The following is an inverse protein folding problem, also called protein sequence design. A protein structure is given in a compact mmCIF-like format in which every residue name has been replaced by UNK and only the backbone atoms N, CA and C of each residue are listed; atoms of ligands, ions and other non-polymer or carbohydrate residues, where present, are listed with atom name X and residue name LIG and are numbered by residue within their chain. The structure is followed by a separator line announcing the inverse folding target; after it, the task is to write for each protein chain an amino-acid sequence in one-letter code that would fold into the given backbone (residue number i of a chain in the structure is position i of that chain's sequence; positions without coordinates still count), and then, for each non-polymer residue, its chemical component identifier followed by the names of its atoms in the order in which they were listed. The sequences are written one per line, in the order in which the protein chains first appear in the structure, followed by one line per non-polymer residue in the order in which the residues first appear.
data_IF_244709177461
#
_entry.id   IF_244709177461
#
_cell.length_a   1.000
_cell.length_b   1.000
_cell.length_c   1.000
_cell.angle_alpha   90.00
_cell.angle_beta   90.00
_cell.angle_gamma   90.00
#
_symmetry.space_group_name_H-M   'P 1'
#
loop_
_entity.id
_entity.type
_entity.pdbx_description
1 polymer ?
#
# COMPACT_ATOMS: atom_id res chain seq x y z
N UNK A 1 4.01 16.74 51.79
CA UNK A 1 4.03 16.02 50.35
C UNK A 1 3.05 16.68 49.78
N UNK A 2 4.02 16.54 48.38
CA UNK A 2 3.11 17.26 46.85
C UNK A 2 2.73 16.48 46.71
N UNK A 3 0.90 16.54 46.44
CA UNK A 3 0.19 15.25 45.81
C UNK A 3 0.43 15.20 44.58
N UNK A 4 1.37 14.25 44.11
CA UNK A 4 1.34 13.71 42.56
C UNK A 4 -0.06 13.36 41.82
N UNK A 5 -0.66 14.50 41.17
CA UNK A 5 -2.01 14.38 40.56
C UNK A 5 -1.53 13.32 39.05
N UNK A 6 -1.73 11.90 39.40
CA UNK A 6 -1.36 11.35 37.68
C UNK A 6 -2.79 11.65 36.92
N UNK A 7 -2.29 12.50 36.05
CA UNK A 7 -3.35 12.75 35.08
C UNK A 7 -4.11 11.58 34.54
N UNK A 8 -5.29 11.40 34.71
CA UNK A 8 -5.78 10.30 34.42
C UNK A 8 -5.68 9.90 32.69
N UNK A 9 -5.26 9.02 32.05
CA UNK A 9 -5.48 8.91 30.53
C UNK A 9 -6.32 9.42 29.92
N UNK A 10 -6.11 10.63 28.78
CA UNK A 10 -7.02 11.07 28.18
C UNK A 10 -7.49 9.73 27.37
N UNK A 11 -9.31 10.08 27.45
CA UNK A 11 -10.05 9.21 26.78
C UNK A 11 -9.10 8.68 25.46
N UNK A 12 -8.92 7.39 25.17
CA UNK A 12 -8.57 6.52 24.33
C UNK A 12 -9.90 6.82 22.75
N UNK A 13 -9.53 7.37 21.88
CA UNK A 13 -10.35 7.56 21.10
C UNK A 13 -11.07 6.76 20.73
N UNK A 14 -12.37 6.49 20.66
CA UNK A 14 -13.07 5.16 20.65
C UNK A 14 -13.28 4.61 19.05
N UNK A 15 -12.62 5.43 18.38
CA UNK A 15 -12.50 5.49 16.65
C UNK A 15 -10.89 6.01 16.35
N UNK A 16 -9.77 5.55 15.51
CA UNK A 16 -8.95 6.07 14.92
C UNK A 16 -9.11 6.15 13.73
N UNK A 17 -9.04 7.43 12.65
CA UNK A 17 -9.23 7.15 11.37
C UNK A 17 -7.99 6.93 10.21
N UNK A 18 -8.45 5.50 9.51
CA UNK A 18 -7.25 4.80 8.85
C UNK A 18 -7.41 5.99 7.74
N UNK A 19 -6.07 5.84 7.22
CA UNK A 19 -5.43 6.82 6.32
C UNK A 19 -5.22 5.35 4.77
N UNK A 20 -6.03 5.84 3.56
CA UNK A 20 -6.22 5.43 2.65
C UNK A 20 -5.33 6.37 1.67
N UNK A 21 -3.80 5.91 1.04
CA UNK A 21 -3.34 6.94 0.07
C UNK A 21 -3.53 6.12 -0.79
N UNK A 22 -3.92 6.56 -1.84
CA UNK A 22 -3.70 6.53 -3.60
C UNK A 22 -2.00 6.93 -4.34
N UNK A 23 -1.36 5.52 -5.03
CA UNK A 23 -0.02 5.79 -5.66
C UNK A 23 -1.21 6.15 -6.83
N UNK A 24 -0.66 7.35 -7.79
CA UNK A 24 -1.40 7.76 -9.13
C UNK A 24 -0.60 6.78 -10.42
N UNK A 25 0.73 6.58 -10.26
CA UNK A 25 1.38 5.52 -11.21
C UNK A 25 1.30 6.18 -12.95
N UNK A 26 1.09 5.44 -13.88
CA UNK A 26 1.40 5.54 -15.14
C UNK A 26 -0.13 5.92 -15.25
N UNK A 27 -1.35 5.09 -14.82
CA UNK A 27 -2.57 5.40 -15.34
C UNK A 27 -3.00 6.55 -14.82
N UNK A 28 -2.51 8.10 -14.42
CA UNK A 28 -2.92 9.33 -14.30
C UNK A 28 -4.23 9.77 -15.06
N UNK A 29 -4.25 9.54 -16.32
CA UNK A 29 -5.55 9.59 -17.17
C UNK A 29 -6.68 9.18 -16.56
N UNK A 30 -6.51 7.91 -16.08
CA UNK A 30 -7.88 7.12 -15.81
C UNK A 30 -7.88 7.64 -14.23
N UNK A 31 -7.16 7.78 -13.38
CA UNK A 31 -7.01 8.21 -11.88
C UNK A 31 -8.29 9.18 -12.01
N UNK A 32 -7.27 10.65 -13.13
CA UNK A 32 -8.21 12.17 -12.97
C UNK A 32 -9.49 11.87 -13.77
N UNK A 33 -9.89 10.65 -14.42
CA UNK A 33 -11.38 10.64 -15.02
C UNK A 33 -12.29 10.16 -13.92
N UNK A 34 -11.83 9.10 -12.91
CA UNK A 34 -12.19 8.44 -12.13
C UNK A 34 -12.30 9.51 -10.69
N UNK A 35 -11.67 10.15 -10.51
CA UNK A 35 -11.50 11.10 -9.57
C UNK A 35 -12.66 12.21 -9.92
N UNK A 36 -12.87 12.85 -11.16
CA UNK A 36 -13.97 13.70 -11.73
C UNK A 36 -15.07 13.44 -11.77
N UNK A 37 -15.18 12.17 -12.16
CA UNK A 37 -16.78 11.60 -12.39
C UNK A 37 -17.03 10.96 -11.06
N UNK A 38 -16.19 11.62 -9.93
CA UNK A 38 -17.06 11.13 -8.06
C UNK A 38 -16.88 9.56 -7.99
N UNK A 39 -15.96 8.81 -9.29
CA UNK A 39 -16.28 7.18 -9.02
C UNK A 39 -15.09 6.67 -8.16
N UNK A 40 -14.20 7.46 -7.71
CA UNK A 40 -12.67 7.35 -6.79
C UNK A 40 -12.89 8.61 -6.06
N UNK A 41 -13.52 8.73 -4.27
CA UNK A 41 -13.39 9.57 -3.53
C UNK A 41 -11.98 9.84 -3.00
N UNK A 42 -10.80 9.78 -3.63
CA UNK A 42 -9.50 9.90 -3.05
C UNK A 42 -9.47 11.11 -2.04
N UNK A 43 -9.01 11.13 -0.72
CA UNK A 43 -8.52 12.14 -0.39
C UNK A 43 -6.63 12.52 0.21
N UNK A 44 -5.98 11.31 -0.23
CA UNK A 44 -4.62 11.41 -0.74
C UNK A 44 -4.47 11.02 -1.32
N UNK A 45 -3.07 11.71 -1.84
CA UNK A 45 -2.71 10.48 -3.38
C UNK A 45 -0.81 10.98 -2.86
N UNK A 46 -0.07 9.37 -4.04
CA UNK A 46 1.31 9.62 -4.07
C UNK A 46 1.27 9.77 -5.40
N UNK A 47 2.40 10.83 -5.54
CA UNK A 47 3.18 11.01 -6.92
C UNK A 47 4.39 10.82 -6.72
N UNK A 48 5.42 10.01 -7.89
CA UNK A 48 6.24 9.49 -8.36
C UNK A 48 6.98 11.05 -8.88
N UNK A 49 8.20 11.22 -8.22
CA UNK A 49 8.61 12.65 -8.54
C UNK A 49 9.00 12.54 -10.05
N UNK A 50 9.42 11.86 -10.40
CA UNK A 50 9.90 11.83 -11.70
C UNK A 50 8.62 11.05 -12.74
N UNK A 51 7.53 10.93 -12.26
CA UNK A 51 5.82 11.67 -13.45
C UNK A 51 5.80 13.13 -13.24
N UNK A 52 6.33 13.57 -11.95
CA UNK A 52 5.49 15.26 -12.09
C UNK A 52 5.50 16.25 -13.28
N UNK A 53 7.00 16.26 -13.92
CA UNK A 53 7.07 16.58 -15.19
C UNK A 53 5.51 16.80 -16.19
N UNK A 54 4.56 15.40 -15.93
CA UNK A 54 3.50 15.50 -16.83
C UNK A 54 2.26 15.21 -15.80
N UNK A 55 2.28 15.61 -14.85
CA UNK A 55 1.34 15.01 -14.07
C UNK A 55 1.33 16.38 -12.42
N UNK A 56 2.33 17.76 -12.56
CA UNK A 56 2.03 18.27 -11.64
C UNK A 56 0.97 18.96 -12.40
N UNK A 57 0.13 19.56 -13.68
CA UNK A 57 -1.44 19.81 -13.30
C UNK A 57 -2.75 19.24 -12.37
N UNK A 58 -2.04 17.52 -12.57
CA UNK A 58 -3.54 16.90 -12.26
C UNK A 58 -3.23 17.11 -10.47
N UNK A 59 -1.67 17.10 -9.73
CA UNK A 59 -1.43 17.29 -8.89
C UNK A 59 -1.91 18.73 -8.28
N UNK A 60 -2.03 19.80 -8.67
CA UNK A 60 -2.15 21.34 -8.15
C UNK A 60 -3.50 21.02 -8.36
N UNK A 61 -4.61 20.64 -9.37
CA UNK A 61 -6.60 20.63 -9.22
C UNK A 61 -6.44 19.51 -7.89
N UNK A 62 -5.87 18.28 -7.85
CA UNK A 62 -6.03 17.87 -6.55
C UNK A 62 -6.00 18.35 -5.34
N UNK A 63 -4.70 19.43 -4.93
CA UNK A 63 -4.90 20.50 -4.18
C UNK A 63 -5.57 21.63 -3.89
N UNK A 64 -6.08 22.02 -5.22
CA UNK A 64 -7.04 22.83 -4.79
C UNK A 64 -8.58 22.36 -4.45
N UNK A 65 -8.48 21.24 -4.84
CA UNK A 65 -9.78 20.42 -4.17
C UNK A 65 -9.83 19.90 -2.75
N UNK A 66 -8.56 19.94 -2.29
CA UNK A 66 -8.33 19.95 -0.81
C UNK A 66 -8.04 18.43 -0.74
N UNK A 67 -7.08 17.36 -1.83
CA UNK A 67 -6.48 16.40 -1.75
C UNK A 67 -5.21 17.04 -1.01
N UNK A 68 -4.85 15.64 0.11
CA UNK A 68 -3.53 15.44 0.74
C UNK A 68 -2.54 15.19 -0.47
N UNK A 69 -1.30 16.31 -1.06
CA UNK A 69 -0.64 15.43 -1.74
C UNK A 69 0.79 15.22 -1.40
N UNK A 70 1.41 13.59 -1.42
CA UNK A 70 2.33 12.81 -1.24
C UNK A 70 3.67 13.13 -2.23
N UNK A 71 4.94 13.41 -2.26
CA UNK A 71 5.58 13.06 -2.99
C UNK A 71 6.55 11.79 -2.45
N UNK A 72 6.78 11.23 -3.79
CA UNK A 72 7.72 9.89 -3.62
C UNK A 72 8.96 10.06 -4.23
N UNK A 73 10.02 10.62 -3.44
CA UNK A 73 11.41 11.33 -4.20
C UNK A 73 11.93 10.33 -5.07
N UNK A 74 11.64 8.81 -5.27
CA UNK A 74 12.11 7.52 -6.04
C UNK A 74 13.83 7.06 -5.84
N UNK A 75 14.41 7.77 -5.10
CA UNK A 75 15.52 7.70 -4.87
C UNK A 75 16.53 5.99 -4.48
N UNK A 76 15.11 5.08 -4.18
CA UNK A 76 15.39 3.72 -3.90
C UNK A 76 15.37 3.03 -5.11
N UNK A 77 14.66 3.42 -6.25
CA UNK A 77 14.73 3.01 -7.38
C UNK A 77 15.84 3.48 -8.53
N UNK A 78 16.18 4.99 -7.82
CA UNK A 78 17.56 5.45 -9.06
C UNK A 78 18.96 4.90 -8.31
N UNK A 79 19.20 4.09 -6.85
CA UNK A 79 20.23 3.02 -6.49
C UNK A 79 20.37 2.04 -6.68
N UNK A 80 18.94 1.43 -7.36
CA UNK A 80 18.59 0.23 -7.99
C UNK A 80 19.64 -0.20 -9.37
N UNK A 81 20.27 -1.65 -9.31
CA UNK A 81 20.86 -1.98 -11.44
C UNK A 81 19.30 -2.06 -11.84
N UNK A 82 18.11 -2.51 -11.30
CA UNK A 82 17.46 -3.27 -12.32
C UNK A 82 16.27 -1.70 -12.75
N UNK A 83 16.43 -0.69 -11.92
CA UNK A 83 15.41 0.22 -11.91
C UNK A 83 15.68 1.50 -11.92
N UNK A 84 17.21 2.22 -11.93
CA UNK A 84 17.88 3.55 -11.96
C UNK A 84 17.41 4.40 -13.65
N UNK A 85 17.29 3.06 -14.53
CA UNK A 85 17.13 3.31 -15.78
C UNK A 85 15.72 3.41 -16.55
N UNK A 86 14.89 3.22 -15.94
CA UNK A 86 13.72 3.05 -16.28
C UNK A 86 13.28 4.44 -16.11
N UNK A 87 11.51 4.73 -15.61
CA UNK A 87 11.04 6.34 -15.63
C UNK A 87 11.38 7.23 -14.45
N UNK A 88 12.25 6.56 -13.54
CA UNK A 88 12.64 7.21 -12.08
C UNK A 88 13.64 7.98 -12.25
N UNK A 89 14.49 7.81 -13.68
CA UNK A 89 15.90 8.91 -14.53
C UNK A 89 15.21 9.97 -14.74
N UNK A 90 13.96 10.11 -14.85
CA UNK A 90 13.22 11.62 -15.02
C UNK A 90 13.08 12.54 -14.09
N UNK A 91 13.59 12.07 -12.56
CA UNK A 91 13.06 13.13 -11.21
C UNK A 91 13.48 14.58 -11.72
N UNK A 92 12.99 15.49 -11.51
CA UNK A 92 12.88 16.57 -11.65
C UNK A 92 14.31 17.27 -10.60
N UNK A 93 14.95 16.73 -9.51
CA UNK A 93 15.40 16.86 -8.65
C UNK A 93 17.07 16.46 -9.10
N UNK A 94 17.20 15.43 -10.53
CA UNK A 94 18.47 15.27 -10.68
C UNK A 94 18.68 16.81 -11.92
N UNK A 95 20.11 16.62 -12.11
CA UNK A 95 20.74 17.60 -13.06
C UNK A 95 20.47 16.93 -14.22
N UNK A 96 21.00 15.57 -14.74
CA UNK A 96 21.28 14.99 -15.88
C UNK A 96 20.57 13.45 -15.02
N UNK A 97 20.15 12.66 -16.53
CA UNK A 97 20.06 11.34 -15.94
C UNK A 97 21.23 10.19 -15.92
N UNK A 98 20.65 9.81 -14.66
CA UNK A 98 22.55 8.78 -14.84
C UNK A 98 22.58 7.84 -15.16
N UNK A 99 23.53 7.64 -15.61
CA UNK A 99 24.21 6.38 -16.68
C UNK A 99 24.50 5.40 -15.42
N UNK A 100 24.57 5.14 -14.01
CA UNK A 100 24.42 3.71 -13.98
C UNK A 100 24.19 4.49 -12.38
N UNK A 101 23.29 3.80 -11.04
CA UNK A 101 23.05 3.70 -10.05
C UNK A 101 23.76 4.52 -9.31
N UNK A 102 22.83 5.19 -8.47
CA UNK A 102 23.12 6.24 -7.51
C UNK A 102 23.45 5.78 -6.11
N UNK A 103 24.97 5.98 -6.54
CA UNK A 103 25.74 5.65 -4.78
C UNK A 103 25.38 6.39 -3.67
N UNK A 104 25.67 6.03 -2.58
CA UNK A 104 25.79 6.89 -0.80
C UNK A 104 26.09 8.67 -1.13
N UNK A 105 27.36 8.88 -2.07
CA UNK A 105 28.12 9.91 -2.65
C UNK A 105 26.56 10.97 -3.62
N UNK A 106 25.77 10.34 -4.07
CA UNK A 106 25.16 10.83 -5.11
C UNK A 106 24.23 12.14 -4.00
N UNK A 107 23.53 11.73 -2.65
CA UNK A 107 22.93 12.16 -2.02
C UNK A 107 23.41 13.47 -0.86
N UNK A 108 23.96 14.43 -1.89
CA UNK A 108 24.81 15.50 -1.12
C UNK A 108 24.10 16.73 -0.68
N UNK A 109 24.46 17.85 0.03
CA UNK A 109 23.24 18.40 0.61
C UNK A 109 22.38 19.52 -0.43
N UNK A 110 23.03 19.60 -1.66
CA UNK A 110 22.60 20.34 -3.10
C UNK A 110 21.62 19.30 -3.40
N UNK A 111 21.55 18.32 -3.79
CA UNK A 111 20.88 16.81 -4.11
C UNK A 111 19.10 17.11 -2.77
N UNK A 112 19.46 17.30 -1.96
CA UNK A 112 18.76 17.40 -0.94
C UNK A 112 17.96 18.38 -0.94
N UNK A 113 18.65 19.42 -1.18
CA UNK A 113 18.01 21.14 -1.44
C UNK A 113 17.56 20.42 -2.85
N UNK A 114 17.51 20.62 -3.72
CA UNK A 114 16.89 20.33 -4.96
C UNK A 114 15.13 19.27 -4.92
N UNK A 115 15.40 18.38 -4.00
CA UNK A 115 14.83 17.83 -3.73
C UNK A 115 13.47 18.51 -2.59
N UNK A 116 13.64 19.26 -1.88
CA UNK A 116 13.46 20.32 -1.11
C UNK A 116 12.69 21.18 -1.98
N UNK A 117 13.19 21.69 -2.77
CA UNK A 117 12.82 23.01 -3.78
C UNK A 117 11.71 22.46 -4.86
N UNK A 118 11.85 21.39 -5.23
CA UNK A 118 10.71 20.73 -5.68
C UNK A 118 9.20 20.14 -4.99
N UNK A 119 9.68 19.80 -4.13
CA UNK A 119 8.15 19.72 -2.98
C UNK A 119 7.73 20.98 -2.83
N UNK A 120 8.34 22.08 -2.49
CA UNK A 120 8.02 23.31 -2.37
C UNK A 120 7.32 24.02 -3.52
N UNK A 121 7.74 23.32 -4.50
CA UNK A 121 7.24 24.13 -6.14
C UNK A 121 6.17 23.27 -6.60
N UNK A 122 6.02 22.19 -5.93
CA UNK A 122 4.50 21.42 -6.39
C UNK A 122 3.58 21.48 -5.16
N UNK A 123 3.86 22.01 -3.76
CA UNK A 123 3.12 22.48 -3.00
C UNK A 123 2.73 21.20 -2.22
N UNK A 124 3.45 20.43 -2.02
CA UNK A 124 3.20 19.04 -1.92
C UNK A 124 2.92 19.21 0.18
N UNK A 125 2.02 18.11 0.45
CA UNK A 125 1.59 18.42 1.91
C UNK A 125 2.59 17.11 2.69
N UNK A 126 3.31 16.62 2.26
CA UNK A 126 4.17 15.47 2.52
C UNK A 126 5.31 15.15 1.25
N UNK A 127 6.31 14.78 1.85
CA UNK A 127 7.14 14.30 0.91
C UNK A 127 7.79 12.94 1.93
N UNK A 128 8.40 11.91 0.83
CA UNK A 128 8.61 10.10 1.17
C UNK A 128 10.35 11.10 1.23
N UNK A 129 10.94 10.42 2.59
CA UNK A 129 11.96 10.94 2.43
C UNK A 129 13.24 10.11 1.82
N UNK A 130 14.25 10.45 0.83
CA UNK A 130 15.12 9.58 0.24
C UNK A 130 15.39 8.74 0.95
N UNK A 131 15.32 7.51 0.39
CA UNK A 131 15.55 5.59 1.32
C UNK A 131 15.70 4.95 0.61
N UNK A 132 16.51 3.78 0.73
CA UNK A 132 17.12 2.92 0.31
C UNK A 132 16.75 1.89 0.79
N UNK A 133 16.75 0.43 -0.56
CA UNK A 133 16.61 -1.21 -0.22
C UNK A 133 17.23 -1.64 1.18
N UNK A 134 17.24 -1.30 2.22
CA UNK A 134 18.13 -2.34 3.01
C UNK A 134 18.32 -3.45 3.22
N UNK A 135 18.03 -4.05 2.09
CA UNK A 135 18.54 -6.26 1.97
C UNK A 135 19.15 -5.42 0.61
N UNK A 136 20.16 -4.64 0.29
CA UNK A 136 20.43 -4.00 -1.30
C UNK A 136 22.49 -5.72 -0.33
N UNK A 137 22.72 -6.23 -1.14
CA UNK A 137 23.79 -6.85 -0.88
C UNK A 137 25.18 -6.06 -1.02
N UNK A 138 24.65 -4.99 -2.01
CA UNK A 138 26.29 -4.45 -1.88
C UNK A 138 26.59 -2.94 -1.39
N UNK A 139 25.27 -2.98 -0.78
CA UNK A 139 26.22 -1.55 0.52
C UNK A 139 24.82 -1.69 1.24
N UNK A 140 25.49 -1.98 2.43
CA UNK A 140 24.83 -2.68 4.25
C UNK A 140 24.71 -1.05 5.22
N UNK A 141 25.16 0.06 4.39
CA UNK A 141 25.19 1.58 5.38
C UNK A 141 23.76 2.24 4.72
N UNK A 142 23.72 1.81 3.75
CA UNK A 142 22.32 2.55 4.00
C UNK A 142 21.22 3.16 4.25
N UNK A 143 20.99 2.53 5.96
CA UNK A 143 20.49 3.16 6.60
C UNK A 143 20.80 4.64 7.35
N UNK A 144 22.19 4.70 7.57
CA UNK A 144 23.16 5.66 7.82
C UNK A 144 22.94 7.27 7.13
N UNK A 145 22.61 6.06 5.53
CA UNK A 145 22.63 7.84 4.74
C UNK A 145 21.16 8.41 4.67
N UNK A 146 20.40 7.29 4.68
CA UNK A 146 18.94 7.75 4.68
C UNK A 146 18.69 8.45 5.81
N UNK A 147 19.03 8.52 6.95
CA UNK A 147 18.57 9.19 8.13
C UNK A 147 19.39 10.68 8.32
N UNK A 148 20.18 11.06 7.55
CA UNK A 148 21.64 11.84 7.15
C UNK A 148 20.53 12.97 6.00
N UNK A 149 20.24 12.21 4.42
CA UNK A 149 19.27 12.66 3.92
C UNK A 149 18.28 13.84 4.65
N UNK A 150 17.57 12.60 5.39
CA UNK A 150 16.24 12.92 5.51
C UNK A 150 16.32 13.99 7.03
N UNK A 151 17.61 14.16 7.65
CA UNK A 151 17.76 15.36 8.50
C UNK A 151 17.95 16.44 7.83
N UNK A 152 18.98 16.22 6.61
CA UNK A 152 19.36 17.56 5.59
C UNK A 152 17.62 18.06 4.98
N UNK A 153 17.16 16.63 4.79
CA UNK A 153 16.03 17.42 4.12
C UNK A 153 14.78 18.47 4.83
N UNK A 154 14.76 17.91 6.12
CA UNK A 154 13.78 18.74 6.83
C UNK A 154 14.49 20.30 7.15
N UNK A 155 16.25 20.86 7.21
CA UNK A 155 16.78 21.61 7.39
C UNK A 155 16.84 22.34 6.03
N UNK A 156 16.53 21.83 4.64
CA UNK A 156 16.33 22.13 3.85
C UNK A 156 15.03 22.81 2.76
N UNK A 157 14.09 22.58 3.60
CA UNK A 157 12.14 22.28 3.24
C UNK A 157 12.26 23.64 4.54
N UNK A 158 12.87 23.88 6.05
CA UNK A 158 12.68 25.15 6.46
C UNK A 158 13.05 26.23 6.12
N UNK A 159 14.63 26.43 5.06
CA UNK A 159 15.25 27.14 4.93
C UNK A 159 13.88 27.76 3.29
N UNK A 160 13.77 26.91 2.80
CA UNK A 160 12.75 27.21 1.62
C UNK A 160 11.43 27.52 1.82
N UNK A 161 11.00 27.91 3.09
CA UNK A 161 9.78 28.14 3.57
C UNK A 161 8.48 27.02 3.11
N UNK A 162 9.36 25.67 3.37
CA UNK A 162 8.23 24.44 3.21
C UNK A 162 8.50 24.31 4.85
N UNK A 163 8.31 24.60 5.82
CA UNK A 163 8.66 24.14 7.30
C UNK A 163 7.03 23.38 7.73
N UNK A 164 5.88 23.68 6.85
CA UNK A 164 4.55 22.53 7.26
C UNK A 164 4.72 21.35 6.42
N UNK A 165 5.84 21.55 5.14
CA UNK A 165 5.60 20.23 4.95
C UNK A 165 6.08 19.14 5.89
N UNK A 166 5.27 17.65 5.64
CA UNK A 166 5.25 16.49 6.75
C UNK A 166 6.59 15.58 5.74
N UNK A 167 7.55 15.25 6.51
CA UNK A 167 8.26 13.98 5.98
C UNK A 167 8.07 12.73 6.72
N UNK A 168 7.59 12.30 5.69
CA UNK A 168 7.47 10.51 5.77
C UNK A 168 8.35 9.45 5.32
N UNK A 169 8.85 8.86 6.79
CA UNK A 169 10.39 7.99 6.07
C UNK A 169 10.22 6.53 5.64
N UNK A 170 10.53 6.27 4.70
CA UNK A 170 10.09 4.80 3.88
C UNK A 170 10.78 3.84 4.45
N UNK A 171 10.46 2.89 5.11
CA UNK A 171 11.21 1.50 5.60
C UNK A 171 11.01 0.41 4.23
N UNK A 172 12.53 0.71 3.55
CA UNK A 172 12.54 -0.32 2.34
C UNK A 172 13.00 -1.43 2.56
N UNK A 173 12.28 -2.92 2.59
CA UNK A 173 13.21 -3.71 3.41
C UNK A 173 12.29 -5.13 3.09
N UNK A 174 13.13 -6.34 2.79
CA UNK A 174 12.42 -7.84 2.69
C UNK A 174 11.66 -7.76 3.62
N UNK A 175 10.66 -8.88 3.64
CA UNK A 175 9.74 -9.35 5.22
C UNK A 175 10.65 -10.01 5.80
N UNK A 176 11.84 -10.91 5.32
CA UNK A 176 12.75 -11.62 6.01
C UNK A 176 13.67 -10.66 7.11
N UNK A 177 13.95 -9.28 6.23
CA UNK A 177 14.76 -8.69 7.22
C UNK A 177 14.45 -7.83 7.99
N UNK A 178 12.98 -8.35 8.34
CA UNK A 178 12.28 -7.28 9.82
C UNK A 178 12.24 -8.37 10.35
N UNK A 179 12.17 -10.03 10.14
CA UNK A 179 12.45 -10.75 11.27
C UNK A 179 13.82 -10.51 11.74
N UNK A 180 14.65 -10.21 11.53
CA UNK A 180 16.08 -10.13 12.33
C UNK A 180 15.38 -9.18 13.57
N UNK A 181 16.20 -9.35 14.84
CA UNK A 181 15.86 -8.57 15.86
C UNK A 181 17.06 -7.39 15.68
N UNK A 182 17.86 -7.76 15.07
CA UNK A 182 19.09 -6.40 15.22
C UNK A 182 18.85 -5.33 14.32
N UNK A 183 17.98 -6.16 12.93
CA UNK A 183 17.83 -4.91 12.06
C UNK A 183 16.73 -4.25 12.75
N UNK A 184 15.49 -4.73 13.17
CA UNK A 184 14.65 -4.42 13.99
C UNK A 184 14.96 -3.14 14.80
N UNK A 185 16.06 -3.35 15.64
CA UNK A 185 16.64 -2.51 17.07
C UNK A 185 17.07 -1.42 16.13
N UNK A 186 17.70 -1.54 15.09
CA UNK A 186 18.79 -0.31 14.49
C UNK A 186 17.68 0.22 13.85
N UNK A 187 16.57 -0.05 13.29
CA UNK A 187 15.56 0.73 12.43
C UNK A 187 14.76 1.94 14.07
N UNK A 188 14.26 0.49 15.03
CA UNK A 188 14.06 1.65 15.66
C UNK A 188 14.36 2.67 16.42
N UNK A 189 15.81 2.59 16.91
CA UNK A 189 16.54 4.12 17.56
C UNK A 189 17.18 4.57 16.43
N UNK A 190 16.97 4.26 15.15
CA UNK A 190 17.44 5.39 13.83
C UNK A 190 16.14 6.28 13.68
N UNK A 191 14.97 5.28 13.28
CA UNK A 191 13.56 6.56 13.31
C UNK A 191 13.23 7.09 14.52
N UNK A 192 13.38 6.90 15.74
CA UNK A 192 13.07 7.42 17.10
C UNK A 192 13.60 8.55 16.94
N UNK A 193 14.80 9.08 16.56
CA UNK A 193 15.89 10.50 16.21
C UNK A 193 15.48 11.32 15.36
N UNK A 194 14.75 10.53 14.08
CA UNK A 194 14.43 11.39 12.95
C UNK A 194 13.54 12.35 12.64
N UNK A 195 13.40 13.69 12.41
CA UNK A 195 12.36 14.77 12.06
C UNK A 195 10.95 14.12 11.03
N UNK A 196 10.61 13.25 11.53
CA UNK A 196 9.74 12.07 10.86
C UNK A 196 8.04 12.34 11.14
N UNK A 197 7.16 12.50 10.42
CA UNK A 197 5.80 12.47 10.71
C UNK A 197 5.37 10.77 11.26
N UNK A 198 5.20 10.50 9.64
CA UNK A 198 5.19 8.63 9.33
C UNK A 198 6.23 7.80 8.86
N UNK A 199 6.00 6.83 9.64
CA UNK A 199 6.42 5.62 8.54
C UNK A 199 5.93 4.59 7.36
N UNK A 200 6.63 4.69 6.59
CA UNK A 200 6.13 3.47 5.33
C UNK A 200 6.81 2.83 5.19
N UNK A 201 6.38 1.61 5.85
CA UNK A 201 6.42 -0.12 5.59
C UNK A 201 6.56 -0.35 3.94
N UNK A 202 7.71 -0.17 3.22
CA UNK A 202 7.40 -0.89 1.43
C UNK A 202 8.18 -2.25 1.66
N UNK A 203 7.24 -3.59 1.80
CA UNK A 203 7.84 -4.74 2.22
C UNK A 203 8.00 -5.96 0.45
N UNK A 204 9.42 -6.11 0.73
CA UNK A 204 8.99 -7.34 -0.65
C UNK A 204 9.14 -8.52 0.23
N UNK A 205 8.36 -8.97 -0.66
CA UNK A 205 7.96 -10.56 -0.19
C UNK A 205 7.04 -11.15 0.22
N UNK A 206 6.06 -9.63 0.34
CA UNK A 206 4.71 -10.19 0.86
C UNK A 206 3.72 -11.09 -0.14
N UNK A 207 3.48 -10.70 -1.30
CA UNK A 207 2.55 -11.17 -2.41
C UNK A 207 1.51 -10.23 -2.49
N UNK A 208 0.77 -10.87 -3.76
CA UNK A 208 -0.49 -10.06 -3.73
C UNK A 208 -1.69 -10.55 -2.79
N UNK A 209 -1.64 -12.22 -2.78
CA UNK A 209 -2.42 -13.26 -1.74
C UNK A 209 -1.99 -12.69 -0.17
N UNK A 210 -3.02 -13.01 0.38
CA UNK A 210 -2.58 -13.31 2.05
C UNK A 210 -2.19 -14.85 1.81
N UNK A 211 -0.81 -15.11 3.02
CA UNK A 211 -0.81 -16.09 3.25
C UNK A 211 -0.74 -16.50 5.00
N UNK A 212 -1.04 -17.77 5.73
CA UNK A 212 -1.50 -17.82 6.77
C UNK A 212 -0.14 -17.22 7.98
N UNK A 213 0.98 -17.68 7.23
CA UNK A 213 2.23 -16.97 8.34
C UNK A 213 2.95 -15.99 7.52
N UNK A 214 2.64 -15.54 6.38
CA UNK A 214 2.59 -14.14 6.43
C UNK A 214 2.23 -13.03 6.99
N UNK A 215 0.95 -13.16 7.02
CA UNK A 215 -0.04 -12.52 7.72
C UNK A 215 -0.11 -12.03 8.90
N UNK A 216 0.40 -13.38 9.74
CA UNK A 216 0.57 -13.92 11.43
C UNK A 216 2.25 -12.83 11.57
N UNK A 217 2.78 -13.07 10.84
CA UNK A 217 4.57 -12.43 11.00
C UNK A 217 4.25 -11.11 10.68
N UNK A 218 3.79 -10.21 9.68
CA UNK A 218 3.58 -8.99 9.34
C UNK A 218 3.03 -8.49 10.56
N UNK A 219 1.81 -8.98 11.06
CA UNK A 219 1.14 -8.42 12.27
C UNK A 219 1.94 -8.19 13.24
N UNK A 220 2.95 -9.10 13.89
CA UNK A 220 3.92 -9.51 14.96
C UNK A 220 4.70 -8.70 14.90
N UNK A 221 5.76 -8.17 13.30
CA UNK A 221 6.61 -7.54 13.36
C UNK A 221 6.32 -5.87 13.40
N UNK A 222 5.06 -5.38 12.67
CA UNK A 222 4.42 -4.31 13.28
C UNK A 222 3.87 -3.58 13.94
N UNK A 223 3.57 -4.62 15.02
CA UNK A 223 2.99 -4.33 16.85
C UNK A 223 4.82 -4.05 17.41
N UNK A 224 5.64 -4.37 16.74
CA UNK A 224 7.30 -3.81 17.29
C UNK A 224 7.13 -2.37 17.55
N UNK A 225 6.86 -1.38 16.77
CA UNK A 225 7.16 -0.28 15.75
C UNK A 225 6.04 0.75 16.66
N UNK A 226 5.07 0.30 17.59
CA UNK A 226 3.69 1.08 18.68
C UNK A 226 4.80 1.75 19.28
N UNK A 227 5.62 1.21 19.94
CA UNK A 227 6.32 2.10 21.16
C UNK A 227 7.16 3.58 20.63
N UNK A 228 6.91 3.57 18.74
CA UNK A 228 7.72 4.53 18.74
C UNK A 228 6.87 6.09 18.73
N UNK A 229 5.30 5.51 18.75
CA UNK A 229 4.36 6.56 19.07
C UNK A 229 4.10 7.49 17.67
N UNK A 230 4.67 7.03 16.33
CA UNK A 230 4.50 7.29 15.23
C UNK A 230 3.47 6.68 14.05
N UNK A 231 2.66 6.61 13.23
CA UNK A 231 1.79 6.84 12.23
C UNK A 231 2.58 5.00 11.64
N UNK A 232 2.02 4.46 11.07
CA UNK A 232 2.93 3.38 10.25
C UNK A 232 1.69 3.39 8.76
N UNK A 233 2.47 3.46 7.85
CA UNK A 233 1.13 3.00 6.52
C UNK A 233 2.15 1.79 5.84
N UNK A 234 0.77 0.63 5.57
CA UNK A 234 2.05 -0.03 4.93
C UNK A 234 1.86 0.28 3.22
N UNK A 235 2.75 0.76 2.59
CA UNK A 235 3.21 1.14 1.23
C UNK A 235 3.11 -0.24 -0.13
N UNK A 236 2.88 -0.07 -1.04
CA UNK A 236 2.00 -0.95 -2.30
C UNK A 236 1.56 -2.09 -1.42
N UNK A 237 0.79 -1.89 -0.70
CA UNK A 237 0.09 -3.03 -0.17
C UNK A 237 -1.55 -2.39 -0.20
N UNK A 238 -2.69 -3.59 -0.53
CA UNK A 238 -3.96 -3.32 -0.41
C UNK A 238 -4.56 -4.95 -0.64
N UNK A 239 -5.61 -4.52 -0.57
CA UNK A 239 -6.34 -5.87 -0.06
C UNK A 239 -6.48 -6.64 1.12
N UNK A 240 -6.79 -7.77 1.36
CA UNK A 240 -6.83 -8.56 2.44
C UNK A 240 -5.71 -8.35 3.57
N UNK A 241 -4.44 -8.06 3.31
CA UNK A 241 -2.81 -8.21 3.73
C UNK A 241 -3.11 -6.74 4.38
N UNK A 242 -3.65 -5.37 3.38
CA UNK A 242 -3.48 -4.06 4.23
C UNK A 242 -4.46 -4.13 5.21
N UNK A 243 -5.93 -4.31 5.00
CA UNK A 243 -7.16 -4.42 5.71
C UNK A 243 -7.14 -5.83 7.57
N UNK A 244 -6.12 -6.61 7.02
CA UNK A 244 -5.68 -7.21 8.26
C UNK A 244 -4.77 -6.25 9.54
N UNK A 245 -3.97 -5.64 8.85
CA UNK A 245 -3.21 -5.03 9.14
C UNK A 245 -3.42 -3.59 9.80
N UNK A 246 -4.64 -2.98 9.59
CA UNK A 246 -5.47 -2.02 9.89
C UNK A 246 -6.25 -2.59 10.97
N UNK A 247 -7.27 -3.55 10.90
CA UNK A 247 -7.99 -3.92 11.50
C UNK A 247 -7.28 -4.55 12.91
N UNK A 248 -6.36 -5.06 13.02
CA UNK A 248 -5.66 -5.43 14.11
C UNK A 248 -4.54 -4.31 14.66
N UNK A 249 -4.62 -2.77 14.47
CA UNK A 249 -3.95 -1.91 15.16
C UNK A 249 -2.51 -1.69 14.67
N UNK A 250 -2.37 -2.51 13.66
CA UNK A 250 -0.71 -2.48 13.71
C UNK A 250 -0.58 -1.77 12.28
N UNK A 251 -1.23 -1.40 11.48
CA UNK A 251 -0.90 -0.09 10.42
C UNK A 251 -2.06 1.14 10.77
N UNK A 252 -1.47 2.19 10.17
CA UNK A 252 -2.42 3.26 10.69
C UNK A 252 -3.21 3.39 9.09
N UNK A 253 -2.89 3.01 8.07
CA UNK A 253 -3.54 3.15 6.87
C UNK A 253 -2.36 2.08 5.89
N UNK A 254 -2.88 2.38 4.73
CA UNK A 254 -2.38 1.84 3.47
C UNK A 254 -2.05 2.81 2.84
N UNK A 255 -0.91 2.43 1.23
CA UNK A 255 -0.84 3.48 0.26
C UNK A 255 -0.87 2.14 -0.94
N UNK A 256 -1.64 2.32 -1.81
CA UNK A 256 -1.36 1.14 -2.97
C UNK A 256 -1.76 2.02 -4.28
N UNK A 257 -1.62 1.84 -5.59
CA UNK A 257 -2.01 1.93 -6.66
C UNK A 257 -3.40 1.07 -6.85
N UNK A 258 -4.11 1.65 -8.37
CA UNK A 258 -5.44 0.74 -8.68
C UNK A 258 -4.95 -0.33 -9.63
N UNK A 259 -4.99 -1.30 -9.26
CA UNK A 259 -4.51 -2.57 -10.18
C UNK A 259 -3.19 -2.47 -10.64
N UNK A 260 -2.91 -1.43 -10.56
CA UNK A 260 -1.09 -1.64 -10.42
C UNK A 260 -0.49 -0.26 -9.59
N UNK A 261 1.03 -0.85 -9.16
CA UNK A 261 1.67 -0.45 -7.62
C UNK A 261 0.72 -0.93 -6.63
N UNK A 262 -0.04 -1.70 -6.02
CA UNK A 262 -0.36 -3.00 -5.33
C UNK A 262 -0.07 -3.83 -4.38
N UNK A 263 1.90 -3.73 -4.48
CA UNK A 263 2.58 -4.50 -4.52
C UNK A 263 3.67 -4.24 -4.81
N UNK A 264 4.71 -4.06 -4.01
CA UNK A 264 6.56 -4.05 -4.16
C UNK A 264 7.00 -5.68 -4.09
N UNK A 265 8.03 -5.48 -4.96
CA UNK A 265 8.86 -6.56 -5.15
C UNK A 265 10.27 -6.21 -5.35
N UNK A 266 11.69 -5.99 -4.59
CA UNK A 266 12.83 -5.98 -4.89
C UNK A 266 13.27 -7.17 -4.90
N UNK A 267 13.40 -7.98 -5.10
CA UNK A 267 14.07 -9.19 -5.51
C UNK A 267 15.23 -9.31 -6.23
N UNK A 268 15.09 -8.93 -7.53
CA UNK A 268 15.73 -8.67 -8.49
C UNK A 268 16.27 -7.39 -8.44
N UNK A 269 16.01 -6.33 -7.81
CA UNK A 269 16.86 -5.09 -7.78
C UNK A 269 18.49 -4.63 -8.01
N UNK A 270 19.00 -6.07 -7.48
CA UNK A 270 20.25 -5.91 -7.60
C UNK A 270 21.17 -6.62 -8.98
N UNK A 271 19.64 -7.23 -9.70
CA UNK A 271 20.37 -7.43 -10.66
C UNK A 271 20.04 -7.03 -12.20
N UNK A 272 20.73 -6.91 -13.28
CA UNK A 272 20.24 -6.42 -14.17
C UNK A 272 18.89 -6.85 -14.68
N UNK A 273 18.76 -6.20 -15.64
CA UNK A 273 16.98 -6.19 -16.07
C UNK A 273 17.32 -7.33 -17.16
N UNK A 274 16.07 -8.08 -17.18
CA UNK A 274 16.47 -9.13 -18.06
C UNK A 274 15.96 -8.20 -19.82
N UNK A 275 16.72 -8.98 -20.66
CA UNK A 275 16.47 -8.50 -22.09
C UNK A 275 15.41 -8.73 -22.45
N UNK A 276 14.87 -7.86 -23.09
CA UNK A 276 13.10 -8.00 -23.62
C UNK A 276 13.11 -9.32 -24.23
N UNK A 277 12.41 -9.97 -24.37
CA UNK A 277 12.23 -11.05 -25.10
C UNK A 277 11.39 -10.71 -26.67
N UNK A 278 12.32 -10.78 -27.47
CA UNK A 278 11.93 -10.50 -29.17
C UNK A 278 10.46 -11.07 -29.18
N UNK A 279 10.01 -12.11 -28.68
CA UNK A 279 9.14 -13.03 -29.30
C UNK A 279 7.81 -12.64 -28.21
N UNK A 280 7.90 -12.30 -27.04
CA UNK A 280 7.11 -11.78 -26.21
C UNK A 280 5.90 -11.45 -26.57
N UNK A 281 4.62 -11.44 -26.93
CA UNK A 281 3.35 -10.56 -26.92
C UNK A 281 3.27 -9.46 -26.29
N UNK A 282 3.62 -7.97 -26.81
CA UNK A 282 3.27 -6.71 -25.79
C UNK A 282 2.39 -6.42 -25.58
N UNK A 283 2.36 -6.50 -23.99
CA UNK A 283 1.17 -6.25 -23.26
C UNK A 283 0.84 -7.17 -21.94
N UNK A 284 0.61 -6.22 -20.79
CA UNK A 284 0.03 -7.16 -19.59
C UNK A 284 -0.83 -7.67 -19.76
N UNK A 285 -0.82 -9.15 -19.55
CA UNK A 285 -2.21 -9.23 -19.45
C UNK A 285 -2.98 -9.02 -19.06
N UNK A 286 -4.45 -8.34 -19.24
CA UNK A 286 -5.27 -7.74 -18.29
C UNK A 286 -5.97 -8.42 -16.79
N UNK A 287 -5.72 -8.48 -15.44
CA UNK A 287 -6.18 -9.15 -14.70
C UNK A 287 -7.17 -8.35 -14.48
N UNK A 288 -8.31 -9.05 -13.77
CA UNK A 288 -9.57 -8.98 -12.78
C UNK A 288 -9.35 -9.04 -11.89
N UNK A 289 -10.01 -8.18 -10.66
CA UNK A 289 -9.47 -8.58 -9.40
C UNK A 289 -10.64 -9.13 -8.69
N UNK A 290 -11.52 -9.90 -8.33
CA UNK A 290 -12.59 -10.65 -7.69
C UNK A 290 -12.96 -9.81 -6.33
N UNK A 291 -13.96 -8.58 -6.49
CA UNK A 291 -14.18 -7.78 -4.63
C UNK A 291 -14.19 -8.90 -3.73
N UNK A 292 -13.57 -8.49 -2.27
CA UNK A 292 -13.67 -9.25 -1.37
C UNK A 292 -13.03 -10.93 -1.56
N UNK A 293 -12.60 -11.13 -2.73
CA UNK A 293 -12.21 -12.63 -3.12
C UNK A 293 -10.46 -12.83 -2.54
N UNK A 294 -9.61 -11.16 -2.52
CA UNK A 294 -8.43 -11.33 -2.12
C UNK A 294 -7.55 -12.01 -3.26
N UNK A 295 -8.71 -12.29 -4.20
CA UNK A 295 -7.46 -12.82 -5.90
C UNK A 295 -7.95 -12.12 -6.72
N UNK A 296 -7.23 -12.09 -7.52
CA UNK A 296 -7.35 -11.82 -9.34
C UNK A 296 -7.45 -12.90 -10.24
N UNK A 297 -7.88 -13.03 -11.53
CA UNK A 297 -7.47 -14.01 -12.85
C UNK A 297 -7.37 -12.81 -13.78
N UNK A 298 -6.63 -13.74 -14.67
CA UNK A 298 -6.91 -13.43 -16.11
C UNK A 298 -8.33 -13.08 -16.54
N UNK A 299 -8.40 -11.53 -17.72
CA UNK A 299 -9.74 -11.74 -17.88
C UNK A 299 -10.42 -12.94 -19.05
N UNK A 300 -9.31 -13.69 -19.64
CA UNK A 300 -10.07 -15.40 -20.38
C UNK A 300 -10.84 -15.99 -19.28
N UNK A 301 -9.33 -15.93 -18.22
CA UNK A 301 -10.36 -17.00 -16.85
C UNK A 301 -11.57 -16.64 -16.07
N UNK A 302 -11.24 -15.38 -15.99
CA UNK A 302 -12.46 -14.99 -15.15
C UNK A 302 -13.90 -14.83 -16.22
N UNK A 303 -14.09 -14.41 -17.30
CA UNK A 303 -15.11 -14.80 -18.00
C UNK A 303 -15.19 -16.35 -17.63
N UNK A 304 -14.96 -17.20 -18.14
CA UNK A 304 -14.56 -18.70 -18.12
C UNK A 304 -15.58 -18.82 -16.86
N UNK A 305 -14.80 -18.38 -15.98
CA UNK A 305 -15.53 -18.75 -14.27
C UNK A 305 -17.06 -18.10 -14.38
N UNK A 306 -17.00 -16.66 -14.45
CA UNK A 306 -18.55 -15.61 -14.72
C UNK A 306 -19.40 -16.96 -15.92
N UNK A 307 -19.17 -17.56 -17.04
CA UNK A 307 -20.14 -18.68 -17.44
C UNK A 307 -20.65 -19.93 -16.80
N UNK A 308 -19.94 -20.26 -15.78
CA UNK A 308 -20.73 -21.05 -15.07
C UNK A 308 -21.71 -20.89 -14.15
N UNK A 309 -22.47 -21.97 -14.19
CA UNK A 309 -23.53 -21.82 -13.43
C UNK A 309 -23.06 -21.34 -11.43
N UNK A 310 -23.65 -19.95 -10.97
CA UNK A 310 -23.63 -19.26 -10.29
C UNK A 310 -22.18 -18.33 -10.52
N UNK A 311 -21.28 -18.64 -11.56
CA UNK A 311 -20.52 -17.60 -11.44
C UNK A 311 -20.48 -16.63 -11.27
N UNK A 312 -21.39 -15.69 -12.06
CA UNK A 312 -21.66 -13.97 -12.01
C UNK A 312 -22.40 -13.01 -10.81
N UNK A 313 -22.77 -14.18 -10.31
CA UNK A 313 -23.54 -14.25 -8.43
C UNK A 313 -21.89 -13.64 -7.57
N UNK A 314 -21.22 -14.87 -7.74
CA UNK A 314 -19.97 -15.29 -7.44
C UNK A 314 -19.41 -14.00 -7.21
N UNK A 315 -18.56 -13.06 -8.58
CA UNK A 315 -17.60 -13.04 -9.21
C UNK A 315 -17.88 -11.37 -9.62
N UNK A 316 -19.36 -11.00 -9.71
CA UNK A 316 -19.78 -9.75 -10.27
C UNK A 316 -19.91 -8.80 -9.03
N UNK A 317 -20.47 -9.02 -7.58
CA UNK A 317 -20.77 -9.24 -6.49
C UNK A 317 -20.15 -8.89 -5.28
N UNK A 318 -20.00 -8.17 -4.25
CA UNK A 318 -19.55 -7.92 -3.08
C UNK A 318 -20.11 -6.90 -2.02
N UNK A 319 -20.00 -6.95 -1.07
CA UNK A 319 -20.70 -6.50 0.07
C UNK A 319 -20.48 -4.94 -0.67
N UNK A 320 -19.18 -4.68 -1.11
CA UNK A 320 -19.13 -2.95 -1.23
C UNK A 320 -19.06 -2.48 -2.96
N UNK A 321 -19.00 -3.74 -3.52
CA UNK A 321 -19.50 -3.28 -4.91
C UNK A 321 -20.22 -4.13 -5.82
N UNK A 322 -21.01 -3.77 -6.79
CA UNK A 322 -21.55 -4.77 -7.68
C UNK A 322 -21.62 -3.93 -8.68
N UNK A 323 -21.35 -5.28 -10.07
CA UNK A 323 -21.33 -4.89 -11.23
C UNK A 323 -22.45 -5.55 -11.87
N UNK A 324 -23.11 -5.28 -13.28
CA UNK A 324 -24.22 -5.33 -13.79
C UNK A 324 -24.07 -6.65 -14.94
N UNK A 325 -22.79 -6.65 -15.53
CA UNK A 325 -22.00 -7.70 -16.50
C UNK A 325 -20.74 -7.58 -16.22
N UNK A 326 -20.43 -9.34 -17.03
CA UNK A 326 -19.06 -9.61 -17.13
C UNK A 326 -18.36 -8.31 -18.15
N UNK A 327 -18.83 -8.08 -18.99
CA UNK A 327 -18.01 -6.74 -20.12
C UNK A 327 -17.96 -5.39 -19.00
N UNK A 328 -18.99 -5.33 -18.58
CA UNK A 328 -18.92 -3.98 -17.75
C UNK A 328 -17.13 -4.01 -16.60
N UNK A 329 -17.61 -5.16 -15.85
CA UNK A 329 -16.37 -5.73 -14.94
C UNK A 329 -15.07 -5.56 -15.81
N UNK A 330 -15.16 -6.16 -16.54
CA UNK A 330 -13.69 -5.98 -17.35
C UNK A 330 -13.46 -4.58 -17.60
N UNK A 331 -14.19 -3.96 -18.40
CA UNK A 331 -14.35 -2.71 -18.66
C UNK A 331 -13.64 -1.67 -17.08
N UNK A 332 -14.67 -1.60 -16.45
CA UNK A 332 -14.71 -0.56 -15.31
C UNK A 332 -13.64 -1.43 -13.82
N UNK A 333 -12.71 -2.68 -14.15
CA UNK A 333 -12.13 -3.28 -13.30
C UNK A 333 -11.65 -2.32 -12.51
N UNK A 334 -10.73 -0.90 -12.74
CA UNK A 334 -10.12 -0.34 -12.02
C UNK A 334 -10.89 0.71 -11.59
N UNK A 335 -12.09 1.28 -11.57
CA UNK A 335 -12.77 1.84 -10.96
C UNK A 335 -13.75 1.16 -9.73
N UNK A 336 -13.94 -0.06 -10.10
CA UNK A 336 -14.26 -1.46 -9.04
C UNK A 336 -13.37 -1.85 -8.33
N UNK A 337 -12.20 -2.01 -8.45
CA UNK A 337 -11.29 -2.49 -7.01
C UNK A 337 -11.08 -0.84 -6.65
N UNK A 338 -10.76 0.59 -6.76
CA UNK A 338 -10.92 1.59 -6.21
C UNK A 338 -12.09 1.76 -5.17
N UNK A 339 -13.31 1.59 -5.58
CA UNK A 339 -14.46 1.81 -4.89
C UNK A 339 -14.72 0.54 -3.93
N UNK A 340 -13.94 -0.37 -4.16
CA UNK A 340 -13.75 -1.66 -3.03
C UNK A 340 -12.73 -1.36 -2.03
N UNK A 341 -12.06 -0.82 -2.43
CA UNK A 341 -10.85 -0.61 -1.27
C UNK A 341 -11.26 0.50 -0.36
N UNK A 342 -11.96 1.79 -0.79
CA UNK A 342 -12.31 2.74 -0.33
C UNK A 342 -13.41 2.53 0.68
N UNK A 343 -14.45 2.23 0.25
CA UNK A 343 -15.43 1.58 1.02
C UNK A 343 -15.34 -0.27 1.99
N UNK A 344 -14.08 -0.65 1.97
CA UNK A 344 -13.68 -1.53 2.71
C UNK A 344 -13.30 -0.97 3.70
N UNK A 345 -12.29 -0.09 3.39
CA UNK A 345 -11.42 0.95 4.78
C UNK A 345 -12.31 1.78 5.85
N UNK A 346 -14.07 2.42 5.12
CA UNK A 346 -14.55 3.31 5.65
C UNK A 346 -15.64 2.58 6.54
N UNK A 347 -15.83 1.03 6.06
CA UNK A 347 -16.54 -0.05 6.96
C UNK A 347 -15.51 -0.26 7.99
N UNK A 348 -14.20 -0.60 7.84
CA UNK A 348 -13.50 -1.02 8.97
C UNK A 348 -13.15 0.66 9.82
N UNK A 349 -13.18 1.28 9.47
CA UNK A 349 -12.97 2.75 9.95
C UNK A 349 -14.46 3.41 11.18
N UNK A 350 -15.38 2.74 10.28
CA UNK A 350 -16.80 2.82 11.56
C UNK A 350 -16.87 2.19 12.27
N UNK A 351 -16.05 0.83 12.77
CA UNK A 351 -15.96 0.04 13.72
C UNK A 351 -14.53 0.81 15.02
N UNK A 352 -15.51 0.46 16.43
CA UNK A 352 -14.10 1.25 17.60
C UNK A 352 -12.99 0.09 16.89
N UNK A 353 -12.06 0.85 17.39
CA UNK A 353 -10.56 0.03 17.54
C UNK A 353 -10.63 -0.96 18.19
N UNK A 354 -10.91 -1.23 19.40
CA UNK A 354 -10.99 -2.38 20.11
C UNK A 354 -11.44 -3.45 19.56
N UNK A 355 -12.52 -3.09 18.69
CA UNK A 355 -13.35 -4.75 17.93
C UNK A 355 -13.18 -4.45 16.55
N UNK A 356 -12.22 -3.80 15.91
CA UNK A 356 -12.10 -4.00 13.92
C UNK A 356 -11.86 -5.38 14.11
N UNK A 357 -10.58 -5.43 14.59
CA UNK A 357 -9.69 -7.42 14.44
C UNK A 357 -11.67 -8.06 14.79
N UNK A 358 -11.97 -8.12 15.71
CA UNK A 358 -13.02 -9.13 16.08
C UNK A 358 -13.90 -9.31 14.76
N UNK A 359 -14.79 -7.52 14.02
CA UNK A 359 -15.15 -7.52 12.86
C UNK A 359 -14.83 -8.07 11.87
N UNK A 360 -13.41 -7.59 11.65
CA UNK A 360 -12.58 -8.16 10.51
C UNK A 360 -13.04 -9.46 10.57
N UNK A 361 -12.64 -10.27 11.60
CA UNK A 361 -12.42 -11.44 11.57
C UNK A 361 -13.68 -11.89 10.89
N UNK A 362 -14.60 -11.54 11.37
CA UNK A 362 -16.78 -12.21 11.38
C UNK A 362 -17.16 -12.25 10.51
N UNK A 363 -16.74 -10.95 9.66
CA UNK A 363 -17.61 -10.32 8.75
C UNK A 363 -16.87 -9.97 7.38
N UNK A 364 -15.51 -9.80 7.32
CA UNK A 364 -14.19 -9.52 5.73
C UNK A 364 -13.74 -10.87 6.04
N UNK A 365 -13.52 -11.65 6.92
CA UNK A 365 -12.49 -12.73 6.06
C UNK A 365 -12.98 -13.79 6.16
N UNK A 366 -14.45 -13.72 7.20
CA UNK A 366 -15.32 -15.02 7.06
C UNK A 366 -16.15 -14.79 5.57
N UNK A 367 -16.63 -13.84 5.00
CA UNK A 367 -16.79 -13.61 3.71
C UNK A 367 -16.06 -13.98 2.68
N UNK A 368 -14.90 -13.58 2.97
CA UNK A 368 -13.76 -14.21 1.72
C UNK A 368 -13.60 -15.13 1.44
N UNK A 369 -13.49 -16.16 2.95
CA UNK A 369 -13.42 -17.42 3.15
C UNK A 369 -14.47 -18.38 2.42
N UNK A 370 -15.77 -17.66 2.86
CA UNK A 370 -16.55 -18.76 1.84
C UNK A 370 -16.70 -18.22 0.82
N UNK A 371 -16.61 -17.01 0.50
CA UNK A 371 -16.73 -17.14 -1.31
C UNK A 371 -15.46 -17.52 -1.88
N UNK A 372 -14.15 -17.51 -1.01
CA UNK A 372 -13.45 -18.44 -2.26
C UNK A 372 -14.05 -20.03 -1.99
N UNK A 373 -14.32 -20.82 -1.43
CA UNK A 373 -14.80 -22.20 -1.42
C UNK A 373 -15.68 -22.41 -2.30
N UNK A 374 -16.89 -21.01 -2.23
CA UNK A 374 -17.74 -21.41 -3.47
C UNK A 374 -17.45 -21.13 -4.81
N UNK A 375 -16.47 -19.94 -4.91
CA UNK A 375 -15.68 -19.88 -6.46
C UNK A 375 -15.03 -21.49 -6.80
N UNK A 376 -14.77 -22.18 -5.93
CA UNK A 376 -13.71 -23.52 -5.89
C UNK A 376 -14.42 -24.55 -6.91
N UNK A 377 -15.81 -24.22 -6.04
CA UNK A 377 -17.19 -25.35 -6.67
C UNK A 377 -17.18 -24.99 -8.24
N UNK A 378 -16.83 -23.66 -8.99
CA UNK A 378 -17.74 -23.59 -10.37
C UNK A 378 -16.81 -24.73 -10.98
N UNK A 379 -17.78 -25.03 -12.08
CA UNK A 379 -17.26 -26.40 -12.93
C UNK A 379 -17.74 -25.45 -14.37
N UNK A 380 -16.74 -24.94 -14.88
CA UNK A 380 -16.48 -24.71 -16.27
C UNK A 380 -16.33 -25.64 -17.22
N UNK A 381 -17.05 -26.28 -18.44
CA UNK A 381 -17.17 -27.25 -19.35
C UNK A 381 -15.59 -27.25 -19.95
N UNK A 382 -15.12 -28.28 -20.37
CA UNK A 382 -13.38 -28.77 -20.82
C UNK A 382 -13.92 -27.52 -22.43
N UNK A 383 -15.22 -28.00 -23.01
CA UNK A 383 -15.43 -27.26 -24.79
C UNK A 383 -15.09 -25.73 -24.51
N UNK A 384 -15.65 -24.89 -23.50
CA UNK A 384 -15.75 -23.52 -23.11
C UNK A 384 -14.20 -23.19 -22.57
N UNK A 385 -13.58 -23.70 -21.79
CA UNK A 385 -12.16 -23.39 -21.19
C UNK A 385 -11.02 -24.11 -22.78
N UNK A 386 -11.50 -24.65 -23.56
CA UNK A 386 -10.53 -24.93 -24.83
C UNK A 386 -11.04 -23.84 -26.03
N UNK A 387 -11.90 -23.31 -25.79
CA UNK A 387 -12.47 -21.67 -26.52
C UNK A 387 -12.05 -20.68 -25.79
N UNK A 388 -11.46 -20.55 -24.68
CA UNK A 388 -11.19 -19.53 -24.17
C UNK A 388 -9.74 -19.53 -23.89
N UNK A 389 -9.36 -20.75 -24.43
CA UNK A 389 -7.11 -21.20 -23.90
C UNK A 389 -6.71 -21.09 -22.86
N UNK A 390 -7.94 -21.31 -22.10
CA UNK A 390 -7.68 -21.71 -20.74
C UNK A 390 -7.11 -22.89 -20.08
N UNK A 391 -5.88 -23.57 -19.45
CA UNK A 391 -5.72 -24.63 -18.94
C UNK A 391 -6.83 -25.22 -17.82
N UNK A 392 -7.82 -25.12 -17.87
CA UNK A 392 -8.61 -25.82 -16.85
C UNK A 392 -8.36 -26.20 -15.49
N UNK A 393 -7.11 -27.62 -15.62
CA UNK A 393 -7.02 -28.38 -14.55
C UNK A 393 -6.15 -27.31 -13.83
N UNK A 394 -5.02 -26.49 -14.44
CA UNK A 394 -4.46 -25.43 -13.67
C UNK A 394 -5.12 -24.57 -12.82
N UNK A 395 -6.84 -24.16 -13.39
CA UNK A 395 -7.17 -22.60 -13.01
C UNK A 395 -8.38 -23.41 -11.51
N UNK A 396 -8.63 -24.87 -11.80
CA UNK A 396 -9.15 -25.80 -10.96
C UNK A 396 -8.54 -26.09 -9.35
N UNK A 397 -7.39 -26.09 -9.85
CA UNK A 397 -6.25 -26.53 -8.64
C UNK A 397 -6.17 -25.16 -7.95
N UNK A 398 -5.62 -24.18 -8.86
CA UNK A 398 -5.17 -22.71 -8.15
C UNK A 398 -6.66 -22.30 -7.45
N UNK A 399 -7.73 -22.41 -7.82
CA UNK A 399 -9.24 -21.86 -7.33
C UNK A 399 -9.44 -22.71 -5.82
N UNK A 400 -9.05 -23.95 -5.76
CA UNK A 400 -9.76 -24.77 -4.86
C UNK A 400 -7.87 -24.67 -3.74
N UNK A 401 -6.55 -24.59 -4.53
CA UNK A 401 -5.72 -24.07 -2.94
C UNK A 401 -5.75 -22.31 -2.63
N UNK A 402 -6.45 -21.64 -3.25
CA UNK A 402 -6.89 -21.07 -2.70
C UNK A 402 -7.75 -20.52 -1.66
N UNK A 403 -8.86 -21.38 -1.88
CA UNK A 403 -9.87 -21.52 -0.38
C UNK A 403 -9.07 -22.52 0.33
N UNK A 404 -8.70 -22.91 0.37
CA UNK A 404 -7.52 -23.88 1.41
C UNK A 404 -6.41 -22.99 2.15
N UNK A 405 -6.46 -21.97 1.34
CA UNK A 405 -5.51 -21.14 1.93
C UNK A 405 -6.11 -19.69 2.62
N UNK A 406 -7.07 -19.36 2.13
CA UNK A 406 -8.23 -18.57 3.16
C UNK A 406 -8.79 -19.11 3.89
N UNK A 407 -9.01 -20.33 4.40
CA UNK A 407 -9.26 -20.88 5.78
C UNK A 407 -7.94 -20.89 7.01
N UNK A 408 -7.12 -21.50 6.31
CA UNK A 408 -5.58 -20.88 6.90
C UNK A 408 -5.15 -19.83 7.58
N UNK A 409 -5.64 -18.79 6.74
CA UNK A 409 -5.30 -17.18 7.38
C UNK A 409 -6.26 -17.06 7.78
N UNK A 410 -7.55 -17.33 8.14
CA UNK A 410 -8.81 -16.75 9.15
C UNK A 410 -8.17 -17.86 10.13
N UNK A 411 -7.85 -19.17 10.18
CA UNK A 411 -7.50 -19.58 11.62
C UNK A 411 -6.51 -19.06 12.13
N UNK A 412 -5.65 -18.94 11.34
CA UNK A 412 -4.13 -18.13 11.46
C UNK A 412 -4.21 -16.59 12.66
N UNK A 413 -5.37 -15.85 11.60
CA UNK A 413 -5.83 -14.78 12.27
C UNK A 413 -6.60 -14.79 13.70
N UNK A 414 -7.39 -15.76 13.51
CA UNK A 414 -8.21 -15.86 14.55
C UNK A 414 -7.37 -15.80 16.10
N UNK A 415 -6.33 -17.16 16.11
CA UNK A 415 -5.51 -17.52 16.99
C UNK A 415 -4.29 -16.44 17.36
N UNK A 416 -4.40 -15.29 16.30
CA UNK A 416 -3.27 -14.42 16.39
C UNK A 416 -4.41 -13.19 17.63
N UNK A 417 -5.51 -13.11 17.46
CA UNK A 417 -6.74 -12.05 17.63
C UNK A 417 -6.61 -12.90 19.14
N UNK A 418 -6.78 -13.92 19.50
CA UNK A 418 -6.55 -14.41 20.78
C UNK A 418 -5.36 -14.31 21.79
N UNK A 419 -3.94 -14.57 20.80
CA UNK A 419 -3.16 -14.22 21.48
C UNK A 419 -2.52 -12.95 22.24
N UNK A 420 -2.97 -11.96 20.82
CA UNK A 420 -2.87 -10.50 21.54
C UNK A 420 -3.93 -9.84 22.05
N UNK A 421 -5.12 -10.32 22.61
CA UNK A 421 -6.24 -10.17 23.48
C UNK A 421 -6.63 -8.53 22.93
N UNK A 422 -7.80 -8.31 23.59
CA UNK A 422 -8.41 -6.87 23.24
C UNK A 422 -7.65 -5.94 23.74
N UNK A 423 -6.95 -5.79 24.64
CA UNK A 423 -6.50 -4.71 24.40
C UNK A 423 -4.82 -3.93 24.40
N UNK A 424 -4.39 -5.02 23.53
CA UNK A 424 -3.34 -5.01 22.62
C UNK A 424 -2.85 -3.12 22.50
N UNK A 425 -1.65 -3.30 22.56
CA UNK A 425 -1.56 -1.84 22.11
C UNK A 425 -1.31 -1.22 20.48
N UNK A 426 -2.03 -0.35 19.94
CA UNK A 426 -2.14 0.05 18.64
C UNK A 426 -1.54 1.23 18.26
N UNK A 427 -0.66 1.22 16.94
CA UNK A 427 -0.29 2.09 16.61
C UNK A 427 -0.91 3.52 16.76
N UNK A 428 -0.06 4.63 16.82
CA UNK A 428 -0.89 6.14 16.37
C UNK A 428 -1.50 6.16 15.09
N UNK A 429 -2.54 7.20 15.11
CA UNK A 429 -3.35 7.10 14.59
C UNK A 429 -2.88 8.09 13.37
N UNK A 430 -2.85 8.16 11.71
CA UNK A 430 -2.70 8.95 10.62
C UNK A 430 -3.85 10.39 10.91
N UNK A 431 -4.02 10.65 11.69
CA UNK A 431 -4.57 12.08 12.35
C UNK A 431 -4.64 12.94 11.35
N UNK A 432 -3.60 13.50 10.92
CA UNK A 432 -3.35 14.83 10.09
C UNK A 432 -4.18 14.90 9.10
N UNK A 433 -4.56 16.35 9.12
CA UNK A 433 -5.29 16.95 7.95
C UNK A 433 -6.52 16.37 8.13
N UNK A 434 -7.46 15.69 9.25
CA UNK A 434 -8.27 15.13 9.42
C UNK A 434 -9.93 15.82 9.89
N UNK A 435 -9.42 16.96 9.82
CA UNK A 435 -10.54 18.51 9.74
C UNK A 435 -11.56 18.24 8.79
N UNK A 436 -11.55 17.98 8.12
CA UNK A 436 -12.62 18.10 7.03
C UNK A 436 -13.80 16.42 7.44
N UNK A 437 -12.87 15.12 7.88
CA UNK A 437 -13.58 14.29 7.77
C UNK A 437 -14.48 13.93 8.94
N UNK A 438 -13.67 14.32 10.07
CA UNK A 438 -14.32 14.48 11.57
C UNK A 438 -15.77 15.40 11.77
N UNK A 439 -15.92 16.42 10.93
CA UNK A 439 -17.16 17.04 11.20
C UNK A 439 -18.37 16.83 11.33
N UNK A 440 -18.14 15.36 10.44
CA UNK A 440 -19.60 14.66 9.91
C UNK A 440 -20.38 13.54 11.05
N UNK A 441 -19.37 13.18 12.18
CA UNK A 441 -19.45 12.10 13.04
C UNK A 441 -19.48 12.18 14.64
N UNK A 442 -18.52 13.00 14.86
CA UNK A 442 -18.05 13.15 16.36
C UNK A 442 -18.98 13.98 17.68
N UNK A 443 -20.21 14.43 16.72
CA UNK A 443 -21.36 15.02 17.73
C UNK A 443 -22.42 14.36 17.72
N UNK A 444 -22.24 13.00 18.80
CA UNK A 444 -23.79 12.64 19.46
C UNK A 444 -22.91 12.49 20.59
#
# INVERSE_FOLDING_TARGET
MTKVVVPFPKGQRLRSPLAQFFRVGDSHNKFAEMYASGGLPASRVVFDAARLNRQTALAKELKVEGVEITIDTGAAELSSLARHRTFVRNSPWLVEAPMSPLGPDAFTTEVIERIAEMVVAVGADRVLAPSHFLGDPKFDGWLKVDAAACSALRLALDRLGGGQVRIDYPVIQSVQGLVDPASRKALAETLSILPVDAIWMRLSGLGKEPGPQKVRSLVRMLSGFHNMGKPVILDYCSGLNAEATEAFGVASGSASGILELDQFNARDWHKPPEEPDPDAQFGRRSIVQVPGLGRGFYAHEFELLAKSRGGRKLLLQSEFVSVSSVEEMVRTRKQVQALHLVRSQEALQSVPDLNRAGHFLSKTMADAERRAKDVSFLKPTEAQAQAAGVDLPSLLKRTRGHAETMGKVADALEKLHEERGTESPRVRACDFNVDIALRRGDQR
#
